data_IF_850115229681
#
_entry.id   IF_850115229681
#
_cell.length_a   1.000
_cell.length_b   1.000
_cell.length_c   1.000
_cell.angle_alpha   90.00
_cell.angle_beta   90.00
_cell.angle_gamma   90.00
#
_symmetry.space_group_name_H-M   'P 1'
#
loop_
_entity.id
_entity.type
_entity.pdbx_description
1 polymer ?
#
# COMPACT_ATOMS: atom_id res chain seq x y z
N UNK A 1 14.19 -0.14 0.19
CA UNK A 1 12.78 -0.59 0.02
C UNK A 1 12.30 -0.22 -1.59
N UNK A 2 12.11 -0.98 -2.40
CA UNK A 2 11.51 -1.04 -3.24
C UNK A 2 10.08 -1.02 -3.47
N UNK A 3 9.12 -0.08 -4.23
CA UNK A 3 7.95 -0.11 -4.08
C UNK A 3 7.32 0.17 -5.36
N UNK A 4 6.10 0.05 -5.78
CA UNK A 4 5.36 0.20 -7.18
C UNK A 4 3.84 0.56 -7.00
N UNK A 5 3.56 1.44 -6.86
CA UNK A 5 2.11 1.79 -7.35
C UNK A 5 1.48 1.74 -8.29
N UNK A 6 0.61 0.54 -8.96
CA UNK A 6 0.05 0.61 -9.90
C UNK A 6 -1.59 0.61 -10.20
N UNK A 7 -1.99 1.74 -10.85
CA UNK A 7 -3.38 2.14 -10.31
C UNK A 7 -3.62 1.68 -12.42
N UNK A 8 -5.04 0.74 -12.37
CA UNK A 8 -5.23 0.41 -13.43
C UNK A 8 -6.80 0.95 -13.79
N UNK A 9 -7.32 0.81 -15.24
CA UNK A 9 -8.48 1.50 -15.06
C UNK A 9 -9.40 0.27 -15.48
N UNK A 10 -10.45 -0.15 -14.89
CA UNK A 10 -11.00 -1.27 -15.46
C UNK A 10 -12.42 -0.84 -15.83
N UNK A 11 -12.93 0.21 -15.12
CA UNK A 11 -14.22 0.43 -16.30
C UNK A 11 -13.81 1.99 -16.34
N UNK A 12 -14.66 2.77 -16.80
CA UNK A 12 -15.33 4.28 -16.99
C UNK A 12 -14.99 5.03 -15.57
N UNK A 13 -14.15 5.38 -15.05
CA UNK A 13 -14.42 6.10 -13.53
C UNK A 13 -14.41 5.08 -12.52
N UNK A 14 -13.81 3.77 -12.57
CA UNK A 14 -13.34 2.83 -11.59
C UNK A 14 -12.18 2.22 -12.24
N UNK A 15 -11.13 2.58 -10.73
CA UNK A 15 -9.27 2.28 -10.56
C UNK A 15 -9.62 1.08 -9.72
N UNK A 16 -8.68 -0.11 -10.21
CA UNK A 16 -7.78 -0.73 -9.20
C UNK A 16 -6.77 -0.36 -8.86
N UNK A 17 -6.37 -0.25 -7.69
CA UNK A 17 -5.41 -0.06 -6.57
C UNK A 17 -4.34 -1.36 -6.82
N UNK A 18 -3.20 -1.91 -6.99
CA UNK A 18 -2.27 -2.78 -7.01
C UNK A 18 -1.14 -1.55 -6.36
N UNK A 19 -0.55 -2.48 -5.01
CA UNK A 19 0.86 -1.64 -4.00
C UNK A 19 1.38 -3.08 -4.57
N UNK A 20 2.85 -2.74 -5.35
CA UNK A 20 3.98 -3.73 -4.68
C UNK A 20 5.25 -3.52 -4.17
N UNK A 21 5.01 -4.27 -2.89
CA UNK A 21 6.10 -3.36 -1.42
C UNK A 21 7.23 -4.62 -1.54
N UNK A 22 8.39 -4.40 -1.32
CA UNK A 22 9.52 -5.16 -0.96
C UNK A 22 9.24 -7.21 -2.08
N UNK A 23 9.06 -6.76 -2.95
CA UNK A 23 8.40 -7.47 -3.80
C UNK A 23 7.02 -8.59 -3.72
N UNK A 24 6.24 -7.88 -2.98
CA UNK A 24 4.93 -8.72 -2.35
C UNK A 24 3.77 -7.62 -2.95
N UNK A 25 3.08 -8.25 -3.89
CA UNK A 25 1.87 -7.33 -4.31
C UNK A 25 0.73 -7.41 -3.83
N UNK A 26 0.13 -6.41 -3.41
CA UNK A 26 -0.62 -6.12 -2.58
C UNK A 26 -2.15 -5.42 -3.68
N UNK A 27 -3.61 -6.26 -3.78
CA UNK A 27 -4.61 -5.55 -3.99
C UNK A 27 -5.68 -4.71 -3.18
N UNK A 28 -5.43 -3.60 -3.29
CA UNK A 28 -5.80 -2.45 -2.35
C UNK A 28 -7.14 -2.26 -2.86
N UNK A 29 -8.03 -3.10 -3.76
CA UNK A 29 -9.25 -2.82 -4.41
C UNK A 29 -9.53 -1.95 -4.91
N UNK A 30 -11.00 -1.38 -5.78
CA UNK A 30 -11.28 -0.38 -6.56
C UNK A 30 -11.59 1.25 -6.11
N UNK A 31 -11.40 1.97 -6.78
CA UNK A 31 -11.55 3.29 -6.20
C UNK A 31 -12.43 3.70 -7.23
N UNK A 32 -13.11 5.15 -7.12
CA UNK A 32 -14.39 5.80 -8.16
C UNK A 32 -12.99 7.60 -8.61
N UNK A 33 -12.12 7.41 -8.12
CA UNK A 33 -11.23 8.11 -8.93
C UNK A 33 -9.63 7.70 -8.68
N UNK A 34 -8.20 7.89 -9.62
CA UNK A 34 -7.57 7.90 -9.93
C UNK A 34 -6.48 8.28 -8.29
N UNK A 35 -7.38 9.86 -8.26
CA UNK A 35 -6.10 10.64 -7.22
C UNK A 35 -6.35 10.44 -5.83
N UNK A 36 -7.93 9.36 -5.32
CA UNK A 36 -8.05 8.53 -4.30
C UNK A 36 -7.32 7.19 -4.06
N UNK A 37 -7.06 6.37 -5.36
CA UNK A 37 -6.38 5.01 -5.64
C UNK A 37 -4.61 5.71 -5.29
N UNK A 38 -3.98 6.57 -5.76
CA UNK A 38 -2.88 7.12 -5.68
C UNK A 38 -2.30 7.96 -3.98
N UNK A 39 -3.61 8.22 -3.37
CA UNK A 39 -3.52 8.76 -2.07
C UNK A 39 -3.18 7.53 -0.95
N UNK A 40 -4.30 6.50 -1.35
CA UNK A 40 -4.50 4.86 -1.06
C UNK A 40 -3.21 4.45 -1.06
N UNK A 41 -2.58 4.56 -2.04
CA UNK A 41 -1.35 3.73 -2.26
C UNK A 41 0.23 4.45 -1.69
N UNK A 42 0.08 5.64 -1.49
CA UNK A 42 1.11 6.64 -0.31
C UNK A 42 0.63 6.02 0.70
N UNK A 43 -0.58 5.97 1.18
CA UNK A 43 -0.97 6.08 2.70
C UNK A 43 -0.49 4.25 2.88
N UNK A 44 -0.95 3.18 2.06
CA UNK A 44 0.30 1.83 2.41
C UNK A 44 1.19 1.81 2.56
N UNK A 45 2.20 2.47 1.49
CA UNK A 45 3.47 2.23 1.49
C UNK A 45 4.16 2.66 2.80
N UNK A 46 3.31 3.73 3.14
CA UNK A 46 3.83 4.90 4.84
C UNK A 46 3.59 3.83 5.91
N UNK A 47 2.56 3.25 5.60
CA UNK A 47 1.94 2.47 6.70
C UNK A 47 3.37 1.00 6.88
N UNK A 48 3.47 -0.04 5.36
CA UNK A 48 4.08 -1.02 5.67
C UNK A 48 5.56 -0.58 6.20
N UNK A 49 6.15 0.70 5.49
CA UNK A 49 7.63 1.28 6.13
C UNK A 49 7.58 1.41 7.46
N UNK A 50 5.96 1.88 7.99
CA UNK A 50 5.93 2.27 9.68
C UNK A 50 5.97 0.92 10.59
N UNK A 51 5.00 -0.26 9.56
CA UNK A 51 4.93 -1.62 10.28
C UNK A 51 6.41 -2.34 10.21
N UNK A 52 7.36 -2.14 8.52
CA UNK A 52 8.43 -2.80 9.32
C UNK A 52 9.61 -1.60 10.22
N UNK A 53 9.25 -0.70 10.47
CA UNK A 53 10.13 0.30 11.51
C UNK A 53 9.54 -0.38 13.21
N UNK A 54 7.96 -0.26 13.14
CA UNK A 54 7.72 -0.60 14.35
C UNK A 54 8.21 -1.81 14.79
N UNK A 55 8.16 -2.65 13.67
CA UNK A 55 8.29 -4.24 14.50
C UNK A 55 9.85 -4.23 14.67
N UNK A 56 10.49 -3.70 14.20
CA UNK A 56 12.41 -3.19 14.54
C UNK A 56 12.28 -2.83 16.23
N UNK A 57 10.97 -1.67 16.48
CA UNK A 57 11.35 -1.32 18.06
C UNK A 57 10.11 -1.76 18.98
N UNK A 58 9.07 -3.17 19.09
CA UNK A 58 9.17 -4.48 19.89
C UNK A 58 9.84 -5.03 20.41
N UNK A 59 10.99 -4.23 21.52
CA UNK A 59 11.55 -5.41 22.57
C UNK A 59 10.35 -5.86 23.47
N UNK A 60 10.37 -7.50 22.58
CA UNK A 60 9.32 -8.61 23.13
C UNK A 60 9.39 -8.15 24.97
N UNK A 61 9.18 -7.62 25.83
CA UNK A 61 8.68 -7.25 27.21
C UNK A 61 8.34 -8.55 27.73
N UNK A 62 9.42 -9.85 27.72
CA UNK A 62 9.13 -11.15 29.03
C UNK A 62 8.59 -10.46 30.10
N UNK A 63 7.77 -10.94 30.40
CA UNK A 63 6.78 -10.49 31.67
C UNK A 63 6.04 -11.46 32.53
#
# INVERSE_FOLDING_TARGET
MDHSIQIDETAPGSFKLTVVFDGQRFECGSYLNRAEAMKAGRLFVERKQNEAVSQKKRPRKKG
#
